data_IF_573853161045
#
_entry.id   IF_573853161045
#
_cell.length_a   1.000
_cell.length_b   1.000
_cell.length_c   1.000
_cell.angle_alpha   90.00
_cell.angle_beta   90.00
_cell.angle_gamma   90.00
#
_symmetry.space_group_name_H-M   'P 1'
#
loop_
_entity.id
_entity.type
_entity.pdbx_description
1 polymer ?
#
# COMPACT_ATOMS: atom_id res chain seq x y z
N UNK A 1 0.94 -2.56 -12.55
CA UNK A 1 0.26 -0.78 -12.44
C UNK A 1 -0.43 -0.77 -13.81
N UNK A 2 0.05 -1.29 -14.99
CA UNK A 2 -1.35 -0.56 -15.96
C UNK A 2 -2.51 -0.84 -15.93
N UNK A 3 -2.80 -1.75 -15.28
CA UNK A 3 -3.80 -2.22 -15.66
C UNK A 3 -5.18 -1.75 -14.06
N UNK A 4 -4.32 -1.01 -12.72
CA UNK A 4 -4.94 -0.16 -11.80
C UNK A 4 -5.13 1.33 -12.56
N UNK A 5 -4.32 1.97 -13.32
CA UNK A 5 -4.45 3.00 -14.38
C UNK A 5 -5.59 3.03 -14.94
N UNK A 6 -6.30 2.07 -15.53
CA UNK A 6 -7.44 2.22 -16.34
C UNK A 6 -8.47 1.16 -15.82
N UNK A 7 -8.36 1.00 -15.04
CA UNK A 7 -9.27 0.24 -14.09
C UNK A 7 -10.51 1.21 -14.02
N UNK A 8 -12.05 -0.26 -13.66
CA UNK A 8 -12.99 0.85 -13.58
C UNK A 8 -13.24 1.35 -12.04
N UNK A 9 -13.68 2.46 -11.89
CA UNK A 9 -13.90 3.03 -10.67
C UNK A 9 -14.30 2.34 -9.36
N UNK A 10 -15.15 1.06 -9.80
CA UNK A 10 -15.32 -0.35 -8.64
C UNK A 10 -14.07 -0.95 -8.22
N UNK A 11 -13.04 -1.30 -9.61
CA UNK A 11 -11.94 -1.93 -9.33
C UNK A 11 -10.84 -1.68 -8.97
N UNK A 12 -11.44 -0.30 -9.15
CA UNK A 12 -10.12 0.48 -8.22
C UNK A 12 -10.41 0.72 -6.93
N UNK A 13 -11.19 0.54 -6.46
CA UNK A 13 -11.81 1.14 -5.05
C UNK A 13 -11.95 -0.20 -4.63
N UNK A 14 -12.08 -1.38 -4.99
CA UNK A 14 -12.02 -2.36 -4.30
C UNK A 14 -10.52 -3.04 -4.46
N UNK A 15 -9.89 -2.42 -4.89
CA UNK A 15 -8.33 -3.25 -5.34
C UNK A 15 -7.46 -1.85 -3.98
N UNK A 16 -8.41 -0.65 -4.06
CA UNK A 16 -7.70 0.16 -3.09
C UNK A 16 -8.15 -0.17 -1.49
N UNK A 17 -9.01 -0.93 -1.35
CA UNK A 17 -9.39 -1.37 0.11
C UNK A 17 -8.37 -2.52 0.86
N UNK A 18 -8.51 -3.27 -0.85
CA UNK A 18 -8.04 -4.70 0.26
C UNK A 18 -6.41 -4.58 -0.37
N UNK A 19 -5.52 -3.37 -0.43
CA UNK A 19 -4.04 -3.03 -0.55
C UNK A 19 -4.46 -2.04 0.84
N UNK A 20 -5.47 -1.25 1.57
CA UNK A 20 -4.93 -0.47 2.38
C UNK A 20 -5.03 -2.02 3.85
N UNK A 21 -5.97 -2.56 3.39
CA UNK A 21 -6.19 -3.29 4.69
C UNK A 21 -4.64 -4.20 4.75
N UNK A 22 -4.15 -4.74 3.90
CA UNK A 22 -2.87 -5.24 3.28
C UNK A 22 -1.83 -4.71 4.29
N UNK A 23 -1.58 -3.03 3.84
CA UNK A 23 -0.31 -2.34 4.55
C UNK A 23 -0.89 -2.08 5.88
N UNK A 24 -2.17 -1.82 6.16
CA UNK A 24 -2.10 -2.12 7.65
C UNK A 24 -1.98 -3.48 8.55
N UNK A 25 -2.06 -4.45 7.92
CA UNK A 25 -1.86 -5.44 8.91
C UNK A 25 0.19 -5.98 8.60
N UNK A 26 0.61 -5.58 7.98
CA UNK A 26 2.05 -5.37 7.45
C UNK A 26 2.86 -4.26 8.73
N UNK A 27 2.11 -3.40 8.88
CA UNK A 27 2.04 -1.98 9.70
C UNK A 27 2.02 -2.73 11.30
N UNK A 28 1.43 -3.57 11.63
CA UNK A 28 0.79 -4.25 12.64
C UNK A 28 1.88 -5.37 12.97
N UNK A 29 2.20 -6.09 11.97
CA UNK A 29 3.15 -7.03 11.85
C UNK A 29 4.89 -6.61 12.57
N UNK A 30 5.42 -5.55 11.54
CA UNK A 30 6.02 -4.78 11.89
C UNK A 30 6.43 -4.21 13.22
N UNK A 31 5.23 -3.22 13.36
CA UNK A 31 5.89 -3.04 14.93
C UNK A 31 6.00 -4.38 16.00
N UNK A 32 5.22 -5.29 16.10
CA UNK A 32 5.50 -6.48 16.71
C UNK A 32 7.05 -7.37 16.49
N UNK A 33 7.61 -7.42 15.39
CA UNK A 33 8.52 -8.05 14.68
C UNK A 33 9.93 -7.13 13.99
N UNK A 34 9.55 -6.09 13.92
CA UNK A 34 10.15 -5.41 13.06
C UNK A 34 10.76 -5.84 11.73
N UNK A 35 11.87 -6.13 11.61
CA UNK A 35 12.83 -6.94 9.95
C UNK A 35 12.03 -8.44 9.79
N UNK A 36 12.41 -9.19 10.84
CA UNK A 36 11.69 -9.92 10.63
C UNK A 36 10.54 -10.78 9.95
N UNK A 37 9.74 -9.34 9.46
CA UNK A 37 8.42 -9.55 8.90
C UNK A 37 8.39 -10.09 7.84
N UNK A 38 9.92 -9.21 7.05
CA UNK A 38 10.53 -9.54 5.46
C UNK A 38 10.49 -10.84 4.91
N UNK A 39 10.77 -11.89 5.52
CA UNK A 39 11.19 -13.45 5.27
C UNK A 39 9.88 -14.34 4.86
N UNK A 40 8.07 -13.53 5.49
CA UNK A 40 7.56 -14.28 5.34
C UNK A 40 6.96 -13.82 4.03
N UNK A 41 7.37 -12.58 3.09
CA UNK A 41 6.83 -12.33 1.72
C UNK A 41 7.59 -13.08 1.00
N UNK A 42 6.97 -13.64 -0.30
CA UNK A 42 7.48 -13.90 -1.51
C UNK A 42 8.60 -12.92 -2.20
N UNK A 43 8.63 -11.90 -2.01
CA UNK A 43 9.12 -10.67 -2.68
C UNK A 43 10.14 -9.75 -1.13
N UNK A 44 11.01 -9.59 -1.41
CA UNK A 44 11.63 -8.44 -1.01
C UNK A 44 11.00 -7.33 -0.60
N UNK A 45 11.66 -6.83 0.72
CA UNK A 45 11.15 -5.57 1.53
C UNK A 45 11.17 -4.35 -0.25
N UNK A 46 12.20 -4.47 -0.67
CA UNK A 46 12.38 -3.49 -1.53
C UNK A 46 11.80 -3.80 -2.97
N UNK A 47 11.32 -4.98 -3.26
CA UNK A 47 10.22 -4.78 -4.43
C UNK A 47 8.93 -4.69 -3.54
N UNK A 48 8.50 -4.79 -2.59
CA UNK A 48 7.35 -4.45 -1.84
C UNK A 48 7.42 -2.77 -1.73
N UNK A 49 8.08 -2.08 -1.42
CA UNK A 49 8.43 -0.77 -1.34
C UNK A 49 8.17 -0.13 -2.88
N UNK A 50 9.04 -0.71 -3.61
CA UNK A 50 8.24 -0.59 -5.04
C UNK A 50 7.22 -0.53 -5.30
N UNK A 51 6.50 -1.56 -5.13
CA UNK A 51 5.19 -1.96 -5.81
C UNK A 51 3.88 -0.84 -4.96
N UNK A 52 4.29 -0.85 -3.61
CA UNK A 52 3.37 -0.01 -2.76
C UNK A 52 3.22 1.63 -3.10
N UNK A 53 4.35 2.13 -3.18
CA UNK A 53 4.97 3.35 -3.97
C UNK A 53 4.07 3.29 -5.15
N UNK A 54 3.81 2.36 -5.83
CA UNK A 54 3.68 3.01 -7.18
C UNK A 54 1.95 3.27 -7.13
N UNK A 55 1.63 1.93 -6.20
CA UNK A 55 -0.43 1.61 -6.07
C UNK A 55 -0.69 2.92 -5.28
N UNK A 56 0.31 3.56 -4.22
CA UNK A 56 0.13 5.41 -3.75
C UNK A 56 -0.26 6.32 -4.88
N UNK A 57 0.70 5.99 -5.98
CA UNK A 57 1.06 7.14 -6.92
C UNK A 57 -0.97 6.84 -7.70
N UNK A 58 -1.17 5.68 -7.83
CA UNK A 58 -2.42 5.48 -8.53
C UNK A 58 -3.27 6.02 -8.08
N UNK A 59 -3.78 5.62 -6.61
CA UNK A 59 -4.71 5.71 -5.78
C UNK A 59 -4.80 7.22 -5.71
N UNK A 60 -3.49 7.88 -4.96
CA UNK A 60 -3.80 9.53 -4.89
C UNK A 60 -4.41 10.47 -6.23
N UNK A 61 -3.88 9.94 -7.31
CA UNK A 61 -4.34 10.47 -9.01
C UNK A 61 -5.88 10.37 -9.28
N UNK A 62 -6.40 9.18 -8.85
CA UNK A 62 -7.67 8.63 -8.77
C UNK A 62 -8.88 8.53 -8.33
N UNK A 63 -8.51 8.82 -6.78
CA UNK A 63 -9.62 8.63 -5.79
C UNK A 63 -9.80 10.08 -5.67
N UNK A 64 -11.07 10.42 -5.04
CA UNK A 64 -11.67 11.73 -4.48
C UNK A 64 -12.51 11.50 -3.23
N UNK A 65 -12.60 12.38 -2.53
CA UNK A 65 -13.63 12.42 -1.83
C UNK A 65 -13.32 11.90 -0.33
N UNK A 66 -13.70 10.90 0.02
CA UNK A 66 -13.45 10.41 1.54
C UNK A 66 -12.29 9.14 0.99
N UNK A 67 -12.68 8.48 0.23
CA UNK A 67 -11.87 7.55 -0.25
C UNK A 67 -9.69 8.36 -0.57
N UNK A 68 -10.20 9.94 -1.45
CA UNK A 68 -8.62 10.94 -1.07
C UNK A 68 -7.97 10.55 -0.28
N UNK A 69 -8.79 10.55 1.75
CA UNK A 69 -8.18 10.86 2.82
C UNK A 69 -7.69 9.67 3.26
N UNK A 70 -8.75 8.20 2.71
CA UNK A 70 -7.52 6.86 2.88
C UNK A 70 -6.50 6.54 2.60
N UNK A 71 -6.40 7.34 0.94
CA UNK A 71 -5.11 7.36 0.36
C UNK A 71 -3.95 8.00 0.94
N UNK A 72 -4.58 9.33 1.76
CA UNK A 72 -3.46 9.73 2.86
C UNK A 72 -2.98 8.67 4.08
N UNK A 73 -4.05 7.83 4.46
CA UNK A 73 -3.29 6.98 5.77
C UNK A 73 -2.60 6.30 4.71
N UNK A 74 -2.96 5.13 3.52
CA UNK A 74 -2.18 4.51 2.56
C UNK A 74 -0.62 5.02 2.79
N UNK A 75 -0.53 6.35 2.00
CA UNK A 75 0.54 7.19 1.86
C UNK A 75 1.63 6.91 3.23
N UNK A 76 0.89 7.31 3.87
CA UNK A 76 1.53 7.52 5.17
C UNK A 76 2.05 6.23 6.05
N UNK A 77 1.31 5.17 5.91
CA UNK A 77 1.48 4.00 6.23
C UNK A 77 3.20 3.09 5.26
N UNK A 78 2.93 3.87 4.35
CA UNK A 78 3.75 3.14 3.33
C UNK A 78 5.09 4.14 3.61
N UNK A 79 5.17 4.68 3.79
CA UNK A 79 6.51 5.57 3.72
C UNK A 79 6.83 5.27 5.25
N UNK A 80 5.95 4.74 6.35
CA UNK A 80 6.69 4.55 7.88
C UNK A 80 7.29 3.51 7.94
N UNK A 81 6.94 2.55 6.93
CA UNK A 81 7.25 0.68 6.99
C UNK A 81 8.65 0.89 6.53
N UNK A 82 8.43 1.99 5.16
CA UNK A 82 9.64 1.42 4.30
C UNK A 82 11.12 2.76 4.41
N UNK A 83 10.64 3.50 5.33
CA UNK A 83 11.74 4.55 5.87
C UNK A 83 13.06 3.45 7.17
N UNK A 84 12.46 2.59 7.55
CA UNK A 84 13.47 2.06 8.47
C UNK A 84 14.25 0.51 7.75
N UNK A 85 15.85 1.55 7.53
CA UNK A 85 16.85 0.24 6.94
C UNK A 85 16.63 -1.48 7.25
#
# INVERSE_FOLDING_TARGET
MAKLRRAPREVLTLSFADKLDNIRAIARDHERLGEAVWPRFSRSKNLQRSYYRALEEVFRRRLAGEKRAWAGEFSRLTRALFRTA
#
